data_IF_284822376094
#
_entry.id   IF_284822376094
#
_cell.length_a   1.000
_cell.length_b   1.000
_cell.length_c   1.000
_cell.angle_alpha   90.00
_cell.angle_beta   90.00
_cell.angle_gamma   90.00
#
_symmetry.space_group_name_H-M   'P 1'
#
loop_
_entity.id
_entity.type
_entity.pdbx_description
1 polymer ?
#
# COMPACT_ATOMS: atom_id res chain seq x y z
N UNK A 1 -15.54 33.83 -33.52
CA UNK A 1 -14.39 33.71 -32.60
C UNK A 1 -13.93 35.16 -32.81
N UNK A 2 -13.88 35.95 -31.91
CA UNK A 2 -13.07 37.57 -32.00
C UNK A 2 -11.71 36.87 -31.19
N UNK A 3 -10.87 37.54 -32.42
CA UNK A 3 -8.60 37.49 -32.25
C UNK A 3 -9.16 38.26 -30.29
N UNK A 4 -9.70 39.15 -29.95
CA UNK A 4 -9.52 39.73 -28.85
C UNK A 4 -10.01 38.47 -27.41
N UNK A 5 -10.61 37.68 -27.86
CA UNK A 5 -11.35 36.55 -26.95
C UNK A 5 -9.92 35.48 -26.45
N UNK A 6 -9.18 35.74 -27.61
CA UNK A 6 -7.66 34.82 -27.64
C UNK A 6 -6.50 35.83 -26.90
N UNK A 7 -6.59 37.19 -27.05
CA UNK A 7 -5.50 38.13 -26.67
C UNK A 7 -5.75 37.87 -24.72
N UNK A 8 -6.78 37.81 -24.58
CA UNK A 8 -7.18 38.20 -23.07
C UNK A 8 -7.30 36.75 -22.34
N UNK A 9 -6.78 35.72 -23.13
CA UNK A 9 -6.27 33.90 -22.38
C UNK A 9 -4.52 34.34 -22.22
N UNK A 10 -3.82 35.48 -22.86
CA UNK A 10 -2.57 35.66 -23.24
C UNK A 10 -1.43 35.96 -21.92
N UNK A 11 -2.68 36.52 -20.99
CA UNK A 11 -2.02 37.55 -20.19
C UNK A 11 -1.49 37.02 -18.81
N UNK A 12 -1.52 36.34 -18.51
CA UNK A 12 -1.64 35.27 -17.02
C UNK A 12 0.02 34.71 -17.53
N UNK A 13 1.23 34.99 -17.05
CA UNK A 13 2.22 34.07 -17.09
C UNK A 13 1.65 32.91 -15.87
N UNK A 14 1.72 31.97 -16.44
CA UNK A 14 1.12 30.76 -15.44
C UNK A 14 2.11 30.59 -13.83
N UNK A 15 2.14 31.65 -13.06
CA UNK A 15 2.49 31.74 -12.07
C UNK A 15 2.22 30.51 -11.52
N UNK A 16 3.48 29.35 -10.81
CA UNK A 16 3.56 27.82 -10.61
C UNK A 16 2.97 28.39 -9.31
N UNK A 17 2.00 28.21 -9.27
CA UNK A 17 1.70 28.80 -7.50
C UNK A 17 1.82 27.21 -6.68
N UNK A 18 2.94 26.99 -6.27
CA UNK A 18 3.69 26.06 -5.94
C UNK A 18 3.14 25.76 -4.52
N UNK A 19 1.64 25.44 -3.87
CA UNK A 19 1.17 25.28 -3.37
C UNK A 19 2.11 24.53 -2.33
N UNK A 20 2.88 25.09 -1.11
CA UNK A 20 3.73 24.12 -0.43
C UNK A 20 3.39 23.25 0.29
N UNK A 21 3.46 22.28 0.78
CA UNK A 21 3.05 20.93 1.32
C UNK A 21 3.01 21.83 2.73
N UNK A 22 1.63 21.48 2.97
CA UNK A 22 1.16 21.91 4.73
C UNK A 22 1.87 21.27 5.27
N UNK A 23 3.08 22.35 5.62
CA UNK A 23 3.66 21.86 7.07
C UNK A 23 2.94 21.84 8.19
N UNK A 24 3.03 20.24 8.66
CA UNK A 24 2.08 19.94 9.62
C UNK A 24 3.07 20.67 11.37
N UNK A 25 2.46 20.71 12.07
CA UNK A 25 2.91 21.57 13.19
C UNK A 25 3.89 20.79 14.16
N UNK A 26 5.12 21.50 14.69
CA UNK A 26 5.62 20.56 15.59
C UNK A 26 4.84 19.50 16.48
N UNK A 27 3.82 20.08 17.43
CA UNK A 27 2.87 19.25 18.31
C UNK A 27 2.43 18.08 17.55
N UNK A 28 1.85 18.32 16.27
CA UNK A 28 1.02 17.36 15.57
C UNK A 28 2.01 16.33 15.26
N UNK A 29 2.83 16.69 14.67
CA UNK A 29 4.10 15.47 14.54
C UNK A 29 4.86 15.02 15.81
N UNK A 30 5.03 15.83 17.01
CA UNK A 30 5.78 14.93 18.17
C UNK A 30 4.35 14.46 18.68
N UNK A 31 2.95 14.63 18.35
CA UNK A 31 1.74 13.32 19.18
C UNK A 31 1.63 12.36 18.19
N UNK A 32 1.82 12.41 17.07
CA UNK A 32 2.12 11.56 15.82
C UNK A 32 3.42 10.22 16.24
N UNK A 33 4.17 10.82 17.02
CA UNK A 33 5.41 10.20 17.07
C UNK A 33 5.31 9.48 18.46
N UNK A 34 4.66 9.72 19.17
CA UNK A 34 4.97 9.29 20.98
C UNK A 34 3.67 8.44 20.76
N UNK A 35 2.25 8.85 19.75
CA UNK A 35 1.95 7.03 19.47
C UNK A 35 2.45 6.06 18.80
N UNK A 36 3.22 6.68 18.26
CA UNK A 36 3.84 5.25 17.31
C UNK A 36 4.84 4.78 18.26
N UNK A 37 5.72 5.58 18.84
CA UNK A 37 6.46 5.37 20.23
C UNK A 37 5.93 4.06 21.40
N UNK A 38 4.67 4.59 21.77
CA UNK A 38 3.46 3.82 22.21
C UNK A 38 3.23 2.23 21.96
N UNK A 39 2.62 2.23 21.02
CA UNK A 39 2.76 1.07 19.77
C UNK A 39 3.89 0.01 19.90
N UNK A 40 4.76 0.42 19.82
CA UNK A 40 6.62 -0.10 19.85
C UNK A 40 6.65 -0.65 20.88
N UNK A 41 6.90 0.49 22.29
CA UNK A 41 6.95 0.03 23.71
C UNK A 41 5.86 -1.38 23.97
N UNK A 42 4.48 -1.14 23.46
CA UNK A 42 4.03 -2.19 24.27
C UNK A 42 3.38 -2.86 23.79
N UNK A 43 4.00 -3.28 21.84
CA UNK A 43 4.47 -4.33 21.26
C UNK A 43 5.39 -5.21 21.93
N UNK A 44 6.49 -4.73 21.71
CA UNK A 44 7.58 -5.10 23.09
C UNK A 44 7.58 -5.70 24.05
N UNK A 45 6.79 -4.87 25.33
CA UNK A 45 6.32 -5.62 26.33
C UNK A 45 5.70 -6.89 26.05
N UNK A 46 4.08 -6.96 25.31
CA UNK A 46 3.76 -8.21 24.63
C UNK A 46 4.41 -9.22 24.42
N UNK A 47 5.39 -9.37 23.21
CA UNK A 47 6.24 -10.29 22.58
C UNK A 47 6.99 -11.05 23.92
N UNK A 48 7.18 -10.21 25.08
CA UNK A 48 7.82 -10.60 26.21
C UNK A 48 7.12 -11.49 27.50
N UNK A 49 6.00 -10.93 27.01
CA UNK A 49 4.53 -11.87 27.90
C UNK A 49 4.19 -13.07 26.73
N UNK A 50 3.70 -12.82 25.94
CA UNK A 50 2.85 -13.94 24.91
C UNK A 50 3.18 -13.47 23.34
N UNK A 51 4.14 -13.94 23.23
CA UNK A 51 4.47 -14.13 21.87
C UNK A 51 3.21 -14.24 20.80
N UNK A 52 2.53 -15.13 20.87
CA UNK A 52 1.65 -15.53 20.00
C UNK A 52 0.43 -14.31 19.75
N UNK A 53 -0.06 -14.33 20.79
CA UNK A 53 -0.89 -13.19 20.98
C UNK A 53 -0.68 -11.54 20.43
N UNK A 54 0.73 -11.27 21.01
CA UNK A 54 1.74 -10.31 20.05
C UNK A 54 1.62 -10.21 18.63
N UNK A 55 2.07 -11.27 17.99
CA UNK A 55 2.01 -11.77 16.61
C UNK A 55 0.68 -11.54 15.59
N UNK A 56 0.05 -12.17 16.61
CA UNK A 56 -1.92 -12.01 15.88
C UNK A 56 -2.09 -11.12 15.92
N UNK A 57 -2.09 -10.28 16.92
CA UNK A 57 -2.41 -8.70 17.15
C UNK A 57 -1.96 -7.91 16.25
N UNK A 58 -0.49 -8.04 15.91
CA UNK A 58 0.36 -7.41 14.67
C UNK A 58 -0.24 -7.50 13.29
N UNK A 59 -0.22 -9.16 13.30
CA UNK A 59 -0.72 -9.25 11.62
C UNK A 59 -2.12 -8.73 11.44
N UNK A 60 -2.95 -9.28 12.54
CA UNK A 60 -4.61 -8.21 12.12
C UNK A 60 -4.69 -7.16 11.61
N UNK A 61 -3.42 -6.17 12.66
CA UNK A 61 -3.84 -4.92 12.11
C UNK A 61 -2.95 -4.89 10.51
N UNK A 62 -1.70 -4.96 10.64
CA UNK A 62 -0.89 -5.19 9.39
C UNK A 62 -1.86 -5.70 8.05
N UNK A 63 -2.60 -6.24 8.14
CA UNK A 63 -3.66 -6.62 7.08
C UNK A 63 -4.74 -5.81 6.94
N UNK A 64 -5.31 -5.25 7.86
CA UNK A 64 -6.51 -4.20 7.62
C UNK A 64 -5.45 -2.77 6.82
N UNK A 65 -4.49 -2.23 7.43
CA UNK A 65 -3.90 -1.43 7.40
C UNK A 65 -3.46 -1.25 5.80
N UNK A 66 -3.08 -2.52 5.48
CA UNK A 66 -2.29 -2.94 4.12
C UNK A 66 -3.71 -2.97 3.14
N UNK A 67 -4.29 -2.94 3.12
CA UNK A 67 -6.00 -3.32 2.86
C UNK A 67 -6.55 -1.87 2.62
N UNK A 68 -6.38 -0.87 3.55
CA UNK A 68 -7.07 0.53 3.14
C UNK A 68 -5.68 0.62 2.21
N UNK A 69 -4.10 0.63 2.25
CA UNK A 69 -3.85 1.91 1.55
C UNK A 69 -3.65 0.90 -0.36
N UNK A 70 -3.95 -0.91 -0.17
CA UNK A 70 -3.92 -0.83 -1.45
C UNK A 70 -5.10 -0.81 -1.94
N UNK A 71 -6.81 -0.44 -1.10
CA UNK A 71 -7.58 0.11 -1.40
C UNK A 71 -7.85 1.50 -2.29
N UNK A 72 -6.98 2.16 -1.79
CA UNK A 72 -6.16 3.70 -2.35
C UNK A 72 -6.07 3.30 -3.28
N UNK A 73 -5.03 2.39 -4.10
CA UNK A 73 -4.22 2.05 -4.98
C UNK A 73 -4.98 1.67 -6.32
N UNK A 74 -5.85 0.27 -6.08
CA UNK A 74 -6.95 -0.21 -6.63
C UNK A 74 -8.17 1.06 -6.95
N UNK A 75 -8.31 2.17 -6.12
CA UNK A 75 -9.58 2.71 -6.52
C UNK A 75 -8.41 4.24 -7.26
N UNK A 76 -7.78 4.17 -7.09
CA UNK A 76 -6.82 5.64 -8.25
C UNK A 76 -6.22 4.84 -9.71
N UNK A 77 -6.30 3.49 -9.71
CA UNK A 77 -6.53 2.46 -11.03
C UNK A 77 -7.66 2.39 -11.73
N UNK A 78 -8.88 2.32 -10.78
CA UNK A 78 -10.30 1.99 -11.56
C UNK A 78 -10.42 3.43 -12.22
N UNK A 79 -10.61 4.05 -11.55
CA UNK A 79 -10.56 5.74 -11.80
C UNK A 79 -9.77 6.24 -13.01
N UNK A 80 -8.70 5.95 -13.50
CA UNK A 80 -7.72 5.81 -14.46
C UNK A 80 -8.09 5.62 -15.90
N UNK A 81 -9.19 3.97 -15.76
CA UNK A 81 -9.50 3.13 -16.32
C UNK A 81 -10.88 3.58 -16.95
N UNK A 82 -11.96 4.51 -16.09
CA UNK A 82 -13.29 4.71 -16.41
C UNK A 82 -13.53 5.82 -16.55
N UNK A 83 -11.77 6.13 -17.04
CA UNK A 83 -11.97 8.15 -17.01
C UNK A 83 -12.51 8.80 -16.16
N UNK A 84 -12.86 8.46 -15.20
CA UNK A 84 -13.54 9.55 -14.22
C UNK A 84 -13.07 11.05 -13.93
N UNK A 85 -13.88 11.76 -14.21
CA UNK A 85 -13.82 13.46 -14.48
C UNK A 85 -13.98 13.67 -12.82
N UNK A 86 -15.29 13.45 -12.03
CA UNK A 86 -15.36 13.88 -10.89
C UNK A 86 -14.66 13.21 -9.36
N UNK A 87 -13.84 12.36 -9.91
CA UNK A 87 -12.78 11.73 -9.13
C UNK A 87 -11.51 12.49 -8.51
N UNK A 88 -11.27 13.63 -8.90
CA UNK A 88 -9.94 14.42 -8.66
C UNK A 88 -9.74 14.93 -7.59
N UNK A 89 -11.09 15.03 -6.57
CA UNK A 89 -10.39 15.76 -5.21
C UNK A 89 -10.54 14.01 -4.49
N UNK A 90 -11.16 13.20 -4.67
CA UNK A 90 -11.06 12.04 -3.77
C UNK A 90 -10.05 11.10 -4.10
N UNK A 91 -9.06 11.44 -5.16
CA UNK A 91 -7.61 10.59 -6.03
C UNK A 91 -7.46 11.30 -4.97
N UNK A 92 -6.70 12.71 -4.54
CA UNK A 92 -5.94 12.88 -3.35
C UNK A 92 -5.87 12.17 -1.95
N UNK A 93 -7.25 11.76 -1.84
CA UNK A 93 -7.50 10.76 -0.24
C UNK A 93 -6.79 9.46 -0.42
N UNK A 94 -7.33 8.30 -2.04
CA UNK A 94 -6.76 7.14 -2.35
C UNK A 94 -5.29 7.34 -2.54
N UNK A 95 -4.37 8.34 -3.01
CA UNK A 95 -3.19 8.68 -3.00
C UNK A 95 -2.71 8.74 -1.62
N UNK A 96 -3.40 9.96 -0.66
CA UNK A 96 -2.66 9.19 0.37
C UNK A 96 -2.95 8.04 1.29
N UNK A 97 -3.78 7.16 1.11
CA UNK A 97 -4.00 5.92 1.61
C UNK A 97 -2.49 4.76 0.75
N UNK A 98 -2.65 5.24 -0.81
CA UNK A 98 -1.57 4.47 -1.03
C UNK A 98 -0.10 4.47 -0.64
N UNK A 99 0.25 5.83 -0.28
CA UNK A 99 1.32 6.39 0.15
C UNK A 99 1.97 5.51 1.46
N UNK A 100 1.29 4.74 2.42
CA UNK A 100 1.19 3.34 3.04
C UNK A 100 1.93 2.53 2.71
N UNK A 101 1.55 2.12 1.67
CA UNK A 101 2.11 0.79 0.82
C UNK A 101 3.53 0.38 1.44
N UNK A 102 4.31 1.34 0.80
CA UNK A 102 5.98 0.91 0.86
C UNK A 102 6.32 1.13 2.49
N UNK A 103 5.41 1.49 3.45
CA UNK A 103 5.74 1.19 4.08
C UNK A 103 5.50 0.24 5.02
N UNK A 104 4.17 -0.31 4.64
CA UNK A 104 4.04 -2.22 5.17
C UNK A 104 4.50 -2.62 4.29
N UNK A 105 5.36 -2.66 3.24
CA UNK A 105 6.50 -3.84 2.58
C UNK A 105 7.68 -3.75 3.83
N UNK A 106 8.07 -2.85 4.78
CA UNK A 106 8.97 -2.49 5.42
C UNK A 106 8.46 -3.16 6.50
N UNK A 107 7.30 -2.82 6.86
CA UNK A 107 6.98 -3.75 8.17
C UNK A 107 6.86 -5.18 8.03
N UNK A 108 6.55 -5.95 6.90
CA UNK A 108 6.04 -6.89 6.50
C UNK A 108 7.76 -7.36 7.11
N UNK A 109 8.71 -7.41 7.41
CA UNK A 109 9.63 -8.04 8.52
C UNK A 109 9.50 -8.63 9.47
N UNK A 110 8.53 -7.59 10.21
CA UNK A 110 7.82 -8.17 11.69
C UNK A 110 6.99 -9.14 11.72
N UNK A 111 6.09 -9.34 10.46
CA UNK A 111 5.29 -10.85 9.89
C UNK A 111 6.66 -11.86 9.94
N UNK A 112 7.20 -11.45 8.95
CA UNK A 112 8.51 -13.06 8.85
C UNK A 112 8.74 -13.16 10.30
N UNK A 113 9.11 -12.58 11.36
CA UNK A 113 9.43 -13.09 12.35
C UNK A 113 8.22 -13.75 13.22
N UNK A 114 7.36 -13.44 12.85
CA UNK A 114 6.11 -13.73 13.52
C UNK A 114 5.75 -15.24 13.06
N UNK A 115 6.01 -15.55 12.12
CA UNK A 115 5.67 -17.08 11.24
C UNK A 115 5.45 -17.88 12.28
N UNK A 116 6.59 -18.43 13.10
CA UNK A 116 6.04 -19.18 13.82
C UNK A 116 5.45 -19.40 14.93
N UNK A 117 4.78 -18.09 15.27
CA UNK A 117 3.68 -18.27 16.66
C UNK A 117 2.39 -17.98 15.74
N UNK A 118 2.01 -17.79 14.96
CA UNK A 118 0.92 -17.19 13.98
C UNK A 118 0.31 -18.81 13.36
N UNK A 119 1.11 -19.10 12.50
CA UNK A 119 1.15 -19.97 11.41
C UNK A 119 1.22 -21.35 11.98
N UNK A 120 0.15 -22.33 11.70
CA UNK A 120 -0.04 -23.42 12.59
C UNK A 120 1.05 -24.50 11.28
N UNK A 121 1.18 -24.19 10.15
CA UNK A 121 2.18 -24.92 9.53
C UNK A 121 3.52 -24.86 9.27
N UNK A 122 4.10 -23.81 10.16
CA UNK A 122 5.47 -23.54 10.30
C UNK A 122 5.85 -24.21 12.06
N UNK A 123 4.73 -24.72 12.81
CA UNK A 123 4.87 -25.08 13.86
C UNK A 123 5.87 -26.40 14.06
N UNK A 124 6.69 -26.75 14.84
CA UNK A 124 7.41 -28.08 15.20
C UNK A 124 6.20 -29.34 15.36
N UNK A 125 4.87 -29.26 15.87
CA UNK A 125 3.90 -30.27 16.18
C UNK A 125 3.50 -30.33 14.78
N UNK A 126 3.27 -29.64 13.55
CA UNK A 126 2.94 -29.67 12.27
C UNK A 126 3.71 -30.98 11.81
N UNK A 127 4.86 -30.92 12.01
CA UNK A 127 5.88 -31.65 11.49
C UNK A 127 6.32 -33.47 12.33
N UNK A 128 5.39 -33.70 12.95
CA UNK A 128 4.96 -34.71 13.90
C UNK A 128 3.96 -35.25 14.42
N UNK A 129 3.34 -36.09 13.54
CA UNK A 129 2.02 -36.93 13.93
C UNK A 129 1.40 -37.21 12.80
N UNK A 130 -0.01 -38.10 13.22
CA UNK A 130 -0.91 -38.18 12.40
C UNK A 130 -1.15 -36.96 11.44
N UNK A 131 -1.36 -35.40 11.70
CA UNK A 131 -1.06 -34.39 11.32
C UNK A 131 -0.61 -34.19 10.00
N UNK A 132 0.72 -34.90 10.01
CA UNK A 132 1.35 -34.86 8.15
C UNK A 132 0.36 -34.84 7.06
N UNK A 133 -1.11 -35.07 7.03
CA UNK A 133 -1.92 -34.34 6.40
C UNK A 133 -1.86 -32.52 5.68
N UNK A 134 -1.40 -32.28 7.24
CA UNK A 134 -0.53 -30.72 6.09
C UNK A 134 0.24 -30.67 5.69
N UNK A 135 1.52 -31.39 5.84
CA UNK A 135 2.55 -31.34 4.69
C UNK A 135 2.33 -31.77 3.49
N UNK A 136 1.28 -32.65 2.99
CA UNK A 136 0.86 -32.54 2.04
C UNK A 136 0.42 -31.66 0.99
N UNK A 137 0.26 -30.45 1.46
CA UNK A 137 0.33 -29.16 0.73
C UNK A 137 1.97 -28.96 0.12
N UNK A 138 2.95 -29.84 0.75
CA UNK A 138 4.64 -29.02 1.12
C UNK A 138 4.81 -28.15 0.05
N UNK A 139 4.49 -28.15 -1.48
CA UNK A 139 4.94 -27.40 -2.21
C UNK A 139 4.61 -26.06 -1.96
N UNK A 140 3.31 -25.53 -1.41
CA UNK A 140 2.72 -24.36 -1.36
C UNK A 140 3.12 -23.98 0.06
N UNK A 141 2.88 -24.52 1.16
CA UNK A 141 3.12 -24.10 2.36
C UNK A 141 4.34 -24.10 2.87
N UNK A 142 5.41 -24.01 2.14
CA UNK A 142 6.84 -24.17 2.76
C UNK A 142 7.22 -22.34 3.09
N UNK A 143 7.61 -22.27 4.15
CA UNK A 143 7.96 -21.07 5.05
C UNK A 143 8.33 -19.96 3.80
N UNK A 144 9.77 -20.88 2.89
CA UNK A 144 10.54 -19.88 1.80
C UNK A 144 9.79 -19.66 1.03
N UNK A 145 8.76 -20.42 0.29
CA UNK A 145 7.79 -19.62 -0.80
C UNK A 145 6.65 -19.08 -0.45
N UNK A 146 6.34 -19.34 0.32
CA UNK A 146 4.84 -18.20 1.30
C UNK A 146 5.87 -16.94 1.14
N UNK A 147 7.45 -16.74 2.07
CA UNK A 147 7.92 -15.33 2.35
C UNK A 147 8.23 -14.59 0.64
N UNK A 148 8.73 -16.20 -0.20
CA UNK A 148 9.00 -15.41 -1.73
C UNK A 148 8.07 -14.50 -2.58
N UNK A 149 6.92 -15.13 -1.91
CA UNK A 149 5.56 -14.60 -2.79
C UNK A 149 5.25 -13.37 -2.44
N UNK A 150 4.63 -13.33 -1.06
CA UNK A 150 4.35 -12.08 -0.35
C UNK A 150 5.52 -11.21 -0.09
N UNK A 151 6.81 -10.82 -0.52
CA UNK A 151 7.91 -10.60 -0.64
C UNK A 151 7.37 -9.48 -2.32
N UNK A 152 7.19 -10.79 -3.53
CA UNK A 152 6.82 -10.37 -4.59
C UNK A 152 5.21 -9.87 -5.02
N UNK A 153 4.42 -10.37 -4.04
CA UNK A 153 3.34 -9.90 -4.39
C UNK A 153 3.22 -7.81 -4.08
N UNK A 154 3.96 -8.01 -2.75
CA UNK A 154 4.13 -6.37 -1.74
C UNK A 154 5.07 -5.69 -2.96
N UNK A 155 5.88 -5.84 -3.21
CA UNK A 155 7.03 -5.53 -3.95
C UNK A 155 6.51 -4.79 -5.58
N UNK A 156 5.28 -5.63 -5.97
CA UNK A 156 4.26 -5.06 -7.04
C UNK A 156 3.44 -4.10 -6.87
N UNK A 157 2.94 -4.33 -5.17
CA UNK A 157 1.87 -3.47 -5.49
C UNK A 157 2.96 -1.98 -4.66
N UNK A 158 3.83 -2.14 -4.03
CA UNK A 158 4.28 -0.87 -3.90
C UNK A 158 4.75 -0.26 -4.82
N UNK A 159 5.33 -0.91 -5.86
CA UNK A 159 5.68 -0.15 -7.12
C UNK A 159 4.64 0.70 -8.04
N UNK A 160 3.29 -0.51 -8.26
CA UNK A 160 2.00 0.59 -8.35
C UNK A 160 1.74 1.71 -7.75
N UNK A 161 1.39 1.59 -6.43
CA UNK A 161 1.23 2.42 -5.12
C UNK A 161 1.99 3.71 -5.04
N UNK A 162 3.32 3.53 -5.13
CA UNK A 162 4.29 4.64 -5.67
C UNK A 162 4.27 5.18 -7.12
N UNK A 163 4.13 4.50 -7.82
CA UNK A 163 4.03 4.93 -9.56
C UNK A 163 2.49 5.85 -9.78
N UNK A 164 1.85 5.44 -9.32
CA UNK A 164 0.68 5.97 -9.50
C UNK A 164 0.55 7.62 -8.77
N UNK A 165 0.97 7.30 -7.58
CA UNK A 165 1.41 9.08 -6.17
C UNK A 165 1.98 9.29 -6.85
N UNK A 166 3.22 9.15 -7.45
CA UNK A 166 4.54 10.11 -8.11
C UNK A 166 3.86 10.71 -9.60
N UNK A 167 3.06 10.08 -10.18
CA UNK A 167 2.50 10.38 -11.65
C UNK A 167 1.31 11.09 -11.14
N UNK A 168 0.87 11.21 -10.23
CA UNK A 168 -0.06 12.15 -9.83
C UNK A 168 0.35 13.44 -9.12
N UNK A 169 1.09 12.97 -8.79
CA UNK A 169 2.19 14.33 -8.30
C UNK A 169 2.61 15.64 -9.34
N UNK A 170 3.10 14.36 -9.89
CA UNK A 170 3.77 15.26 -11.15
C UNK A 170 2.89 15.76 -12.12
N UNK A 171 1.88 15.47 -12.80
CA UNK A 171 0.58 15.98 -13.27
C UNK A 171 -0.18 17.15 -13.06
N UNK A 172 0.31 17.38 -11.30
CA UNK A 172 -0.52 18.52 -10.71
C UNK A 172 0.81 20.02 -10.97
N UNK A 173 1.76 19.53 -10.93
CA UNK A 173 3.03 20.34 -11.43
C UNK A 173 3.33 20.72 -12.59
N UNK A 174 2.75 19.96 -13.61
CA UNK A 174 3.27 20.13 -15.52
C UNK A 174 1.77 20.03 -16.11
N UNK A 175 1.16 20.14 -15.33
CA UNK A 175 -0.32 20.43 -16.21
C UNK A 175 -0.62 19.28 -17.48
N UNK A 176 0.21 17.95 -17.94
CA UNK A 176 0.19 17.55 -18.90
C UNK A 176 -0.35 16.24 -18.97
N UNK A 177 -1.37 16.59 -19.83
CA UNK A 177 -2.36 15.07 -19.96
C UNK A 177 -1.54 13.98 -20.62
N UNK A 178 -0.49 13.89 -21.14
CA UNK A 178 0.07 12.49 -21.91
C UNK A 178 0.17 11.46 -20.62
N UNK A 179 0.44 12.32 -19.48
CA UNK A 179 0.53 11.55 -18.09
C UNK A 179 -0.14 10.64 -18.09
N UNK A 180 -1.69 11.38 -17.88
CA UNK A 180 -2.93 10.28 -17.54
C UNK A 180 -3.32 9.49 -18.55
N UNK A 181 -3.16 9.76 -19.95
CA UNK A 181 -2.90 8.56 -21.16
C UNK A 181 -2.38 7.36 -21.04
N UNK A 182 -0.82 7.73 -19.97
CA UNK A 182 0.19 6.60 -20.18
C UNK A 182 -0.26 5.82 -18.65
N UNK A 183 -0.76 6.37 -17.64
CA UNK A 183 -1.57 5.74 -16.33
C UNK A 183 -2.61 5.04 -17.11
N UNK A 184 -3.35 5.23 -17.59
CA UNK A 184 -4.71 4.15 -18.09
C UNK A 184 -4.38 2.74 -18.77
N UNK A 185 -3.04 2.95 -18.87
CA UNK A 185 -2.23 1.82 -19.56
C UNK A 185 -1.38 0.81 -18.57
N UNK A 186 -1.32 1.33 -17.48
CA UNK A 186 -0.41 0.54 -16.30
C UNK A 186 -1.51 0.46 -15.10
N UNK A 187 -2.95 1.35 -15.35
CA UNK A 187 -4.06 0.63 -14.61
C UNK A 187 -4.37 -0.43 -14.83
N UNK A 188 -4.65 -0.40 -16.45
CA UNK A 188 -5.12 -1.67 -16.66
C UNK A 188 -4.37 -2.90 -16.46
N UNK A 189 -3.34 -2.70 -16.28
CA UNK A 189 -1.65 -3.74 -16.07
C UNK A 189 -2.58 -4.16 -14.58
N UNK A 190 -2.03 -2.89 -13.46
CA UNK A 190 -2.66 -3.13 -12.35
C UNK A 190 -3.61 -4.09 -11.97
N UNK A 191 -4.95 -3.33 -12.51
CA UNK A 191 -5.91 -4.45 -11.99
C UNK A 191 -5.68 -5.88 -12.03
N UNK A 192 -5.44 -6.06 -13.24
CA UNK A 192 -5.40 -7.55 -13.37
C UNK A 192 -4.20 -8.29 -12.78
N UNK A 193 -3.04 -8.00 -12.56
CA UNK A 193 -2.13 -8.50 -11.48
C UNK A 193 -2.39 -8.60 -10.22
N UNK A 194 -3.44 -7.13 -9.63
CA UNK A 194 -3.70 -7.01 -8.56
C UNK A 194 -4.74 -8.33 -8.39
N UNK A 195 -5.60 -8.59 -9.14
CA UNK A 195 -6.92 -9.34 -9.00
C UNK A 195 -6.05 -11.18 -8.57
N UNK A 196 -4.79 -11.28 -8.99
CA UNK A 196 -4.25 -12.30 -9.25
C UNK A 196 -3.40 -12.74 -7.88
N UNK A 197 -2.99 -11.55 -7.56
CA UNK A 197 -1.74 -11.66 -6.33
C UNK A 197 -2.50 -11.44 -5.47
N UNK A 198 -3.46 -10.54 -5.24
CA UNK A 198 -4.53 -10.52 -3.82
C UNK A 198 -5.51 -11.57 -3.60
N UNK A 199 -5.65 -12.32 -4.62
CA UNK A 199 -6.24 -13.42 -4.07
C UNK A 199 -5.70 -14.64 -4.17
N UNK A 200 -4.50 -14.27 -4.21
CA UNK A 200 -3.02 -15.45 -3.91
C UNK A 200 -2.72 -14.73 -2.61
N UNK A 201 -2.68 -13.76 -2.03
CA UNK A 201 -1.85 -13.14 -1.03
C UNK A 201 -2.88 -13.95 0.32
N UNK A 202 -4.69 -13.76 -0.03
CA UNK A 202 -5.55 -13.85 0.64
C UNK A 202 -5.72 -15.21 0.98
N UNK A 203 -4.81 -16.20 0.33
CA UNK A 203 -4.86 -17.91 0.52
C UNK A 203 -3.77 -18.06 1.70
N UNK A 204 -2.47 -17.07 1.36
CA UNK A 204 -1.28 -17.09 2.20
C UNK A 204 -1.89 -16.87 3.82
#
# INVERSE_FOLDING_TARGET
MSVDALAHAAHHPEEKARVAPVATSLGVRALLGLMIAMGVVTFILEVNSDPTRAYAAFLHNYWVFLCLGLAGTFFTAIHYLVGATWSVAVRRIADAFSSYVPIAFLLFVVVVIGIPHVYIWSSPAATQGESVKLITKGGYLSGNLFVLRMVSFLALWTFFSWFFVRTSTKQDETRDVTVSKTNVKYAAVFILTFAITFTLASFD
#
